data_IF_603800355565
#
_entry.id   IF_603800355565
#
_cell.length_a   1.000
_cell.length_b   1.000
_cell.length_c   1.000
_cell.angle_alpha   90.00
_cell.angle_beta   90.00
_cell.angle_gamma   90.00
#
_symmetry.space_group_name_H-M   'P 1'
#
loop_
_entity.id
_entity.type
_entity.pdbx_description
1 polymer ?
#
# COMPACT_ATOMS: atom_id res chain seq x y z
N UNK A 1 -10.43 -41.80 -11.38
CA UNK A 1 -12.23 -40.64 -11.14
C UNK A 1 -11.51 -40.15 -9.85
N UNK A 2 -11.58 -40.58 -8.57
CA UNK A 2 -11.26 -40.23 -7.14
C UNK A 2 -10.16 -39.11 -7.66
N UNK A 3 -9.18 -39.50 -7.90
CA UNK A 3 -7.86 -38.39 -7.63
C UNK A 3 -8.17 -36.43 -8.55
N UNK A 4 -9.09 -37.20 -9.60
CA UNK A 4 -9.13 -35.64 -10.31
C UNK A 4 -10.32 -35.35 -9.18
N UNK A 5 -11.23 -35.93 -9.05
CA UNK A 5 -12.05 -34.88 -7.77
C UNK A 5 -11.33 -34.03 -6.49
N UNK A 6 -10.39 -34.70 -6.49
CA UNK A 6 -9.47 -34.04 -5.61
C UNK A 6 -9.13 -32.77 -6.22
N UNK A 7 -8.48 -32.88 -6.38
CA UNK A 7 -7.73 -31.86 -7.20
C UNK A 7 -8.35 -30.52 -8.01
N UNK A 8 -9.66 -31.08 -8.32
CA UNK A 8 -10.35 -29.50 -9.00
C UNK A 8 -10.90 -29.05 -7.25
N UNK A 9 -11.19 -29.83 -6.53
CA UNK A 9 -11.78 -29.09 -5.73
C UNK A 9 -10.60 -28.43 -4.72
N UNK A 10 -9.37 -29.14 -4.75
CA UNK A 10 -8.48 -28.44 -4.34
C UNK A 10 -8.41 -27.29 -4.68
N UNK A 11 -8.59 -27.18 -6.17
CA UNK A 11 -8.07 -25.93 -6.84
C UNK A 11 -9.08 -25.06 -6.76
N UNK A 12 -10.64 -25.07 -6.71
CA UNK A 12 -11.60 -24.40 -6.54
C UNK A 12 -11.64 -23.77 -5.00
N UNK A 13 -11.05 -24.67 -3.93
CA UNK A 13 -10.96 -24.27 -2.32
C UNK A 13 -9.48 -22.70 -2.75
N UNK A 14 -8.47 -23.23 -3.50
CA UNK A 14 -7.37 -22.21 -4.04
C UNK A 14 -7.90 -21.15 -4.19
N UNK A 15 -9.06 -21.11 -5.41
CA UNK A 15 -9.04 -19.68 -6.14
C UNK A 15 -10.26 -19.31 -5.19
N UNK A 16 -10.76 -20.06 -3.94
CA UNK A 16 -11.93 -19.27 -3.30
C UNK A 16 -11.01 -18.52 -2.07
N UNK A 17 -10.32 -19.10 -1.55
CA UNK A 17 -9.12 -18.41 -0.65
C UNK A 17 -8.96 -17.26 -0.78
N UNK A 18 -8.46 -17.31 -2.24
CA UNK A 18 -7.66 -16.34 -2.87
C UNK A 18 -8.51 -14.83 -3.52
N UNK A 19 -10.02 -15.32 -3.57
CA UNK A 19 -10.74 -14.55 -4.12
C UNK A 19 -10.96 -13.67 -2.82
N UNK A 20 -11.13 -14.50 -1.48
CA UNK A 20 -11.44 -13.84 -0.52
C UNK A 20 -10.36 -12.95 0.29
N UNK A 21 -9.54 -12.96 0.35
CA UNK A 21 -8.12 -12.91 0.93
C UNK A 21 -7.72 -11.08 0.03
N UNK A 22 -7.97 -11.78 -1.46
CA UNK A 22 -7.95 -9.97 -1.91
C UNK A 22 -8.85 -9.45 -1.90
N UNK A 23 -8.82 -8.42 -1.34
CA UNK A 23 -9.93 -7.17 -0.72
C UNK A 23 -9.51 -6.05 -1.86
N UNK A 24 -9.50 -6.05 -3.09
CA UNK A 24 -9.02 -5.21 -4.05
C UNK A 24 -10.64 -4.51 -4.03
N UNK A 25 -11.75 -5.56 -4.46
CA UNK A 25 -13.11 -4.28 -4.26
C UNK A 25 -13.24 -3.28 -3.48
N UNK A 26 -12.70 -3.44 -2.51
CA UNK A 26 -13.15 -2.56 -1.27
C UNK A 26 -11.96 -1.02 -1.39
N UNK A 27 -10.88 -1.22 -1.60
CA UNK A 27 -9.97 0.00 -2.29
C UNK A 27 -10.18 1.04 -3.03
N UNK A 28 -11.07 0.21 -4.47
CA UNK A 28 -10.81 0.45 -5.86
C UNK A 28 -12.28 1.35 -5.73
N UNK A 29 -12.91 1.16 -4.86
CA UNK A 29 -14.95 1.91 -4.77
C UNK A 29 -14.41 3.01 -4.51
N UNK A 30 -13.66 3.24 -3.35
CA UNK A 30 -13.70 4.38 -2.26
C UNK A 30 -11.90 5.34 -3.25
N UNK A 31 -11.29 4.82 -3.73
CA UNK A 31 -9.92 5.72 -4.95
C UNK A 31 -11.28 6.27 -5.95
N UNK A 32 -11.79 5.07 -6.74
CA UNK A 32 -12.54 6.38 -8.13
C UNK A 32 -13.99 7.09 -7.14
N UNK A 33 -14.29 7.12 -6.31
CA UNK A 33 -15.17 8.01 -5.71
C UNK A 33 -14.44 9.43 -5.09
N UNK A 34 -13.33 9.28 -4.80
CA UNK A 34 -12.71 10.38 -4.42
C UNK A 34 -12.04 11.45 -5.89
N UNK A 35 -11.67 10.22 -6.55
CA UNK A 35 -10.73 10.63 -7.70
C UNK A 35 -12.13 11.29 -8.75
N UNK A 36 -13.38 10.77 -9.16
CA UNK A 36 -14.56 11.28 -9.41
C UNK A 36 -14.51 12.87 -8.79
N UNK A 37 -14.51 13.32 -7.67
CA UNK A 37 -15.09 14.12 -7.09
C UNK A 37 -13.86 15.13 -7.09
N UNK A 38 -12.43 14.89 -7.70
CA UNK A 38 -11.59 15.80 -7.50
C UNK A 38 -11.51 16.26 -9.11
N UNK A 39 -12.11 15.03 -10.19
CA UNK A 39 -12.58 15.62 -11.70
C UNK A 39 -13.23 16.55 -11.79
N UNK A 40 -13.80 16.46 -11.16
CA UNK A 40 -14.80 17.46 -11.83
C UNK A 40 -15.03 18.87 -10.25
N UNK A 41 -13.88 18.99 -9.77
CA UNK A 41 -13.52 19.78 -9.20
C UNK A 41 -14.31 20.40 -7.54
N UNK A 42 -14.53 19.21 -7.33
CA UNK A 42 -14.99 19.48 -6.07
C UNK A 42 -14.42 18.89 -5.02
N UNK A 43 -13.57 19.63 -4.27
CA UNK A 43 -12.80 19.60 -3.21
C UNK A 43 -13.04 18.95 -1.74
N UNK A 44 -14.30 19.41 -1.57
CA UNK A 44 -15.08 19.45 -0.44
C UNK A 44 -15.67 18.15 -0.01
N UNK A 45 -16.21 17.78 -1.58
CA UNK A 45 -16.41 15.71 -1.13
C UNK A 45 -15.42 15.16 -1.42
N UNK A 46 -14.61 15.69 -1.76
CA UNK A 46 -13.73 14.82 -1.75
C UNK A 46 -12.18 14.57 -0.56
N UNK A 47 -12.43 15.70 0.15
CA UNK A 47 -12.42 16.02 2.18
C UNK A 47 -12.82 14.92 2.71
N UNK A 48 -14.56 14.77 2.34
CA UNK A 48 -15.37 14.30 2.67
C UNK A 48 -15.03 12.58 2.92
N UNK A 49 -15.10 12.05 1.33
CA UNK A 49 -14.86 11.10 0.95
C UNK A 49 -13.59 10.30 1.38
N UNK A 50 -12.63 11.29 1.84
CA UNK A 50 -11.10 10.84 2.46
C UNK A 50 -11.25 10.74 3.52
N UNK A 51 -11.66 11.91 4.49
CA UNK A 51 -12.07 11.74 6.16
C UNK A 51 -13.16 10.36 6.54
N UNK A 52 -13.50 10.02 5.56
CA UNK A 52 -14.28 8.74 6.41
C UNK A 52 -13.93 7.44 5.49
N UNK A 53 -12.76 7.87 4.79
CA UNK A 53 -12.07 6.14 4.13
C UNK A 53 -10.67 6.10 5.62
N UNK A 54 -10.12 7.43 5.36
CA UNK A 54 -9.30 7.44 6.88
C UNK A 54 -9.24 7.14 8.57
N UNK A 55 -10.87 7.86 8.41
CA UNK A 55 -11.25 8.14 9.68
C UNK A 55 -10.55 9.15 10.49
N UNK A 56 -10.00 10.04 9.82
CA UNK A 56 -9.30 11.44 10.11
C UNK A 56 -9.87 12.67 9.88
N UNK A 57 -10.17 13.70 10.47
CA UNK A 57 -10.16 15.15 10.38
C UNK A 57 -9.28 15.23 8.94
N UNK A 58 -9.94 15.32 7.80
CA UNK A 58 -9.42 16.00 6.81
C UNK A 58 -9.77 17.44 5.88
N UNK A 59 -10.85 18.53 6.88
CA UNK A 59 -11.88 19.11 6.36
C UNK A 59 -10.70 20.27 5.90
N UNK A 60 -9.28 20.43 6.80
CA UNK A 60 -8.48 21.72 6.91
C UNK A 60 -7.10 21.17 6.03
N UNK A 61 -7.21 20.27 5.25
CA UNK A 61 -6.25 19.70 4.33
C UNK A 61 -5.72 20.30 2.89
N UNK A 62 -4.65 20.78 2.10
CA UNK A 62 -4.44 21.34 1.21
C UNK A 62 -5.02 20.33 0.06
N UNK A 63 -5.21 21.01 -1.10
CA UNK A 63 -5.48 20.01 -2.22
C UNK A 63 -4.10 18.81 -2.59
N UNK A 64 -3.13 19.48 -2.33
CA UNK A 64 -1.74 18.80 -2.35
C UNK A 64 -1.29 17.53 -1.52
N UNK A 65 -1.62 18.21 -0.23
CA UNK A 65 -1.46 16.86 0.93
C UNK A 65 -3.37 15.67 0.80
N UNK A 66 -4.27 16.26 0.28
CA UNK A 66 -5.28 15.40 0.27
C UNK A 66 -5.03 14.35 -1.25
N UNK A 67 -4.23 14.73 -2.15
CA UNK A 67 -3.64 14.22 -3.90
C UNK A 67 -2.56 13.46 -2.75
N UNK A 68 -1.58 13.60 -1.76
CA UNK A 68 -0.81 13.06 -1.41
C UNK A 68 -0.99 11.72 -0.17
N UNK A 69 -2.05 11.89 0.23
CA UNK A 69 -2.25 11.06 1.06
C UNK A 69 -3.69 9.74 0.38
N UNK A 70 -4.52 10.46 -0.74
CA UNK A 70 -4.43 9.08 -1.73
C UNK A 70 -3.98 8.51 -2.55
N UNK A 71 -2.79 9.09 -3.04
CA UNK A 71 -1.91 8.29 -3.57
C UNK A 71 -1.16 7.35 -2.13
N UNK A 72 -0.71 7.35 -1.12
CA UNK A 72 -0.11 6.68 -0.29
C UNK A 72 -0.87 5.85 0.09
N UNK A 73 -2.27 6.18 0.75
CA UNK A 73 -3.38 5.37 1.03
C UNK A 73 -3.62 4.37 0.01
N UNK A 74 -3.81 4.65 -1.54
CA UNK A 74 -3.97 3.74 -2.25
C UNK A 74 -3.04 2.73 -2.54
N UNK A 75 -1.51 3.07 -2.48
CA UNK A 75 -0.28 2.28 -2.78
C UNK A 75 -0.20 1.28 -1.61
N UNK A 76 -0.23 1.71 -0.50
CA UNK A 76 -0.09 0.72 0.78
C UNK A 76 -1.14 -0.15 0.66
N UNK A 77 -2.58 0.19 0.31
CA UNK A 77 -3.50 -0.70 0.76
C UNK A 77 -3.73 -1.84 -0.93
N UNK A 78 -3.00 -1.13 -1.69
CA UNK A 78 -2.74 -2.43 -3.33
C UNK A 78 -2.02 -2.98 -2.56
N UNK A 79 -0.65 -2.52 -1.83
CA UNK A 79 0.44 -3.44 -1.33
C UNK A 79 -0.25 -4.86 -0.92
N UNK A 80 -0.83 -4.24 0.61
CA UNK A 80 -1.12 -5.33 1.84
C UNK A 80 -2.57 -6.04 1.12
N UNK A 81 -3.32 -5.68 0.08
CA UNK A 81 -4.27 -6.34 -0.08
C UNK A 81 -3.84 -7.22 -1.60
N UNK A 82 -2.94 -6.91 -2.12
CA UNK A 82 -2.96 -7.42 -3.29
C UNK A 82 -1.19 -8.22 -3.49
N UNK A 83 -0.79 -7.55 -3.41
CA UNK A 83 1.03 -7.97 -3.23
C UNK A 83 1.60 -8.62 -2.39
N UNK A 84 0.99 -8.40 -1.03
CA UNK A 84 1.61 -8.85 0.40
C UNK A 84 0.87 -10.63 -0.05
N UNK A 85 0.19 -10.24 -0.10
CA UNK A 85 -0.97 -11.97 -0.41
C UNK A 85 -0.94 -12.66 -0.91
N UNK A 86 -0.52 -12.02 -2.32
CA UNK A 86 0.43 -12.75 -3.45
C UNK A 86 1.82 -13.70 -3.13
N UNK A 87 2.52 -12.17 -2.44
CA UNK A 87 4.10 -13.24 -1.91
C UNK A 87 4.06 -14.21 -1.13
N UNK A 88 3.35 -14.23 -0.15
CA UNK A 88 2.77 -15.35 1.18
C UNK A 88 2.57 -16.72 0.74
N UNK A 89 1.03 -15.77 -0.79
CA UNK A 89 0.78 -17.63 -1.10
C UNK A 89 1.76 -18.27 -1.76
N UNK A 90 2.56 -17.75 -2.29
CA UNK A 90 3.61 -18.19 -3.45
C UNK A 90 4.38 -18.90 -2.60
N UNK A 91 4.81 -18.00 -1.24
CA UNK A 91 6.15 -19.04 -0.46
C UNK A 91 5.49 -19.90 0.04
N UNK A 92 4.24 -19.69 0.84
CA UNK A 92 3.69 -21.21 1.29
C UNK A 92 3.35 -22.14 -0.03
N UNK A 93 3.02 -22.05 -1.00
CA UNK A 93 2.88 -22.58 -1.46
C UNK A 93 3.79 -23.61 -2.27
N UNK A 94 4.93 -22.93 -2.29
CA UNK A 94 6.68 -23.38 -2.88
C UNK A 94 6.69 -24.42 -1.65
N UNK A 95 6.60 -24.42 -0.23
CA UNK A 95 6.51 -25.43 0.56
C UNK A 95 5.44 -26.29 0.89
N UNK A 96 4.65 -26.71 0.07
CA UNK A 96 3.65 -27.59 0.23
C UNK A 96 2.47 -26.79 1.37
N UNK A 97 2.60 -25.80 1.88
CA UNK A 97 1.40 -25.46 3.03
C UNK A 97 0.17 -24.85 2.15
N UNK A 98 -0.19 -24.79 0.16
CA UNK A 98 -0.70 -23.98 -0.12
C UNK A 98 -1.28 -22.83 0.14
N UNK A 99 -2.51 -22.73 0.07
CA UNK A 99 -3.00 -21.21 0.14
C UNK A 99 -2.91 -20.85 1.66
N UNK A 100 -2.43 -21.40 2.70
CA UNK A 100 -2.27 -20.84 4.06
C UNK A 100 -1.92 -19.74 4.04
N UNK A 101 -0.99 -19.01 3.44
CA UNK A 101 0.09 -18.48 2.95
C UNK A 101 -0.83 -17.08 3.03
N UNK A 102 -1.61 -16.76 2.37
CA UNK A 102 -2.22 -15.73 2.13
C UNK A 102 -3.33 -15.63 3.41
N UNK A 103 -3.71 -16.32 4.11
CA UNK A 103 -4.69 -16.50 5.57
C UNK A 103 -4.14 -15.73 6.34
N UNK A 104 -2.68 -16.38 6.04
CA UNK A 104 -1.35 -16.02 7.36
C UNK A 104 -1.29 -14.38 7.17
N UNK A 105 -0.97 -13.93 6.08
CA UNK A 105 -0.76 -12.61 5.73
C UNK A 105 -1.57 -11.83 6.45
N UNK A 106 -3.40 -12.03 5.69
CA UNK A 106 -4.01 -11.04 6.67
C UNK A 106 -4.57 -11.49 7.65
N UNK A 107 -4.38 -11.95 8.65
CA UNK A 107 -4.16 -12.40 9.96
C UNK A 107 -3.16 -11.13 10.64
N UNK A 108 -2.05 -11.45 9.93
CA UNK A 108 -0.81 -10.56 10.65
C UNK A 108 -1.21 -9.75 10.76
N UNK A 109 -1.65 -8.75 9.39
CA UNK A 109 -2.13 -7.50 8.90
C UNK A 109 -3.05 -7.10 10.15
N UNK A 110 -4.05 -7.70 10.67
CA UNK A 110 -5.34 -7.79 10.95
C UNK A 110 -5.24 -7.50 12.62
N UNK A 111 -4.29 -8.32 12.80
CA UNK A 111 -3.77 -8.45 13.97
C UNK A 111 -3.03 -7.13 14.57
N UNK A 112 -2.04 -6.84 13.90
CA UNK A 112 -1.09 -5.91 13.80
C UNK A 112 -1.64 -4.44 13.83
N UNK A 113 -3.46 -4.12 13.41
CA UNK A 113 -3.94 -3.20 13.39
C UNK A 113 -4.77 -3.04 14.32
N UNK A 114 -5.55 -4.45 14.94
CA UNK A 114 -6.17 -4.14 16.12
C UNK A 114 -6.00 -3.87 17.64
N UNK A 115 -4.81 -4.43 17.64
CA UNK A 115 -3.64 -4.40 18.67
C UNK A 115 -2.91 -2.75 18.91
N UNK A 116 -3.29 -2.13 18.16
CA UNK A 116 -2.59 -0.82 18.00
C UNK A 116 -3.35 0.42 18.53
N UNK A 117 -4.95 -0.33 18.18
CA UNK A 117 -5.91 0.47 18.52
C UNK A 117 -7.05 0.14 19.78
N UNK A 118 -7.23 0.24 20.68
CA UNK A 118 -8.46 0.02 21.84
C UNK A 118 -8.45 1.32 22.94
N UNK A 119 -9.24 1.97 22.60
CA UNK A 119 -9.45 2.67 23.81
C UNK A 119 -10.23 2.57 24.94
N UNK A 120 -10.05 1.21 25.14
CA UNK A 120 -11.64 0.59 26.03
C UNK A 120 -10.48 -0.47 26.57
N UNK A 121 -9.11 -0.79 26.78
CA UNK A 121 -8.68 -2.12 27.03
C UNK A 121 -7.42 -2.19 26.44
N UNK A 122 -6.55 -2.19 27.21
CA UNK A 122 -5.25 -2.41 26.85
C UNK A 122 -4.92 -3.45 26.27
N UNK A 123 -4.57 -4.01 25.32
CA UNK A 123 -3.30 -5.08 25.29
C UNK A 123 -2.20 -4.39 26.01
N UNK A 124 -1.69 -5.44 26.74
CA UNK A 124 -0.44 -5.05 27.75
C UNK A 124 0.86 -4.24 26.58
N UNK A 125 1.60 -3.62 26.50
CA UNK A 125 2.34 -2.80 25.70
C UNK A 125 3.22 -3.76 24.87
N UNK A 126 3.52 -4.89 26.12
CA UNK A 126 4.46 -6.18 25.34
C UNK A 126 3.59 -6.76 24.13
N UNK A 127 2.52 -6.94 24.79
CA UNK A 127 1.76 -7.84 23.03
C UNK A 127 1.12 -6.65 22.02
N UNK A 128 1.27 -5.18 21.92
CA UNK A 128 1.63 -4.61 20.84
C UNK A 128 3.31 -4.37 20.30
N UNK A 129 3.89 -4.78 20.99
CA UNK A 129 5.36 -4.73 20.37
C UNK A 129 5.65 -6.06 19.52
N UNK A 130 4.68 -7.17 20.15
CA UNK A 130 5.04 -8.75 19.85
C UNK A 130 4.42 -8.34 18.44
N UNK A 131 3.32 -7.99 18.13
CA UNK A 131 2.67 -7.90 17.16
C UNK A 131 2.94 -6.67 16.04
N UNK A 132 3.62 -5.59 16.36
CA UNK A 132 4.18 -4.78 15.48
C UNK A 132 5.69 -5.20 15.10
N UNK A 133 6.34 -6.13 15.89
CA UNK A 133 7.63 -6.86 15.27
C UNK A 133 7.02 -8.12 14.70
N UNK A 134 5.99 -8.77 14.94
CA UNK A 134 5.87 -9.93 13.65
C UNK A 134 5.78 -9.75 13.07
N UNK A 135 4.76 -8.46 12.73
CA UNK A 135 4.27 -7.67 11.65
C UNK A 135 5.37 -7.04 10.63
N UNK A 136 6.43 -6.24 10.89
CA UNK A 136 7.61 -5.98 10.62
C UNK A 136 8.34 -7.42 9.89
N UNK A 137 8.42 -8.17 10.14
CA UNK A 137 8.67 -9.53 9.64
C UNK A 137 8.20 -10.58 8.48
N UNK A 138 6.57 -10.20 9.24
CA UNK A 138 6.22 -10.77 7.95
C UNK A 138 5.77 -9.80 6.49
N UNK A 139 6.13 -8.82 7.03
CA UNK A 139 6.22 -7.66 5.61
C UNK A 139 7.09 -7.46 4.84
N UNK A 140 8.43 -7.77 5.49
CA UNK A 140 9.75 -7.11 5.27
C UNK A 140 9.94 -7.76 3.77
N UNK A 141 9.38 -9.01 3.30
CA UNK A 141 10.20 -9.60 2.34
C UNK A 141 8.86 -8.84 1.29
N UNK A 142 7.25 -9.30 1.50
CA UNK A 142 6.58 -8.70 0.62
C UNK A 142 6.66 -7.07 0.08
N UNK A 143 6.95 -6.49 0.79
CA UNK A 143 7.06 -4.74 1.00
C UNK A 143 8.38 -4.98 -0.20
N UNK A 144 9.11 -5.42 -0.37
CA UNK A 144 10.72 -5.45 -1.18
C UNK A 144 10.58 -6.03 -2.22
N UNK A 145 9.36 -6.43 -2.54
CA UNK A 145 9.43 -7.43 -3.36
C UNK A 145 8.32 -6.56 -4.40
N UNK A 146 6.96 -5.64 -3.45
CA UNK A 146 6.24 -4.76 -4.41
C UNK A 146 6.82 -3.81 -4.98
N UNK A 147 8.44 -3.54 -4.06
CA UNK A 147 8.65 -2.18 -4.30
C UNK A 147 9.90 -2.37 -5.82
N UNK A 148 10.39 -3.53 -5.58
CA UNK A 148 11.17 -3.73 -6.96
C UNK A 148 10.32 -4.44 -8.28
N UNK A 149 8.66 -4.89 -8.02
CA UNK A 149 7.60 -4.55 -8.78
C UNK A 149 7.30 -3.31 -9.38
N UNK A 150 7.18 -2.49 -8.34
CA UNK A 150 6.52 -0.81 -8.88
C UNK A 150 8.15 -0.37 -9.55
N UNK A 151 9.62 -0.72 -9.11
CA UNK A 151 10.37 -0.24 -9.96
C UNK A 151 10.84 -0.67 -11.39
N UNK A 152 10.62 -1.98 -11.56
CA UNK A 152 10.64 -2.79 -12.91
C UNK A 152 9.44 -2.02 -13.46
N UNK A 153 8.53 -2.06 -13.23
CA UNK A 153 7.36 -1.38 -14.39
C UNK A 153 6.89 -0.18 -14.51
N UNK A 154 7.88 0.69 -13.29
CA UNK A 154 7.76 2.43 -13.49
C UNK A 154 9.38 2.91 -13.89
N UNK A 155 9.80 3.88 -13.10
CA UNK A 155 11.35 4.23 -13.62
C UNK A 155 12.25 3.45 -12.36
N UNK A 156 12.88 2.65 -13.31
CA UNK A 156 13.69 1.64 -12.35
C UNK A 156 14.45 2.53 -11.41
N UNK A 157 15.58 3.50 -12.02
CA UNK A 157 16.65 4.16 -11.65
C UNK A 157 16.49 5.15 -10.06
N UNK A 158 14.88 5.70 -10.18
CA UNK A 158 14.31 6.86 -9.86
C UNK A 158 13.63 6.10 -8.34
N UNK A 159 13.28 4.82 -8.69
CA UNK A 159 12.62 4.04 -7.68
C UNK A 159 13.33 3.35 -6.94
N UNK A 160 14.81 2.79 -7.09
CA UNK A 160 15.86 2.25 -6.58
C UNK A 160 16.59 3.29 -5.82
N UNK A 161 16.76 4.37 -6.33
CA UNK A 161 17.75 5.31 -5.62
C UNK A 161 16.78 6.05 -4.18
N UNK A 162 15.51 6.76 -4.83
CA UNK A 162 14.55 6.94 -3.58
C UNK A 162 14.53 5.74 -2.53
N UNK A 163 14.09 4.59 -2.77
CA UNK A 163 14.13 3.22 -1.87
C UNK A 163 15.63 3.69 -0.92
N UNK A 164 16.91 3.26 -1.54
CA UNK A 164 17.56 3.15 -0.74
C UNK A 164 17.89 4.44 0.39
N UNK A 165 18.12 5.93 -0.15
CA UNK A 165 18.52 7.17 0.11
C UNK A 165 17.49 7.90 1.16
N UNK A 166 16.02 7.17 0.40
CA UNK A 166 14.86 7.83 1.66
C UNK A 166 13.69 7.13 2.54
N UNK A 167 13.89 5.71 2.12
CA UNK A 167 12.60 5.23 2.64
C UNK A 167 11.92 5.25 4.29
N UNK A 168 12.87 5.36 5.04
CA UNK A 168 12.66 6.18 6.28
C UNK A 168 12.04 7.56 6.48
N UNK A 169 11.88 8.47 5.32
CA UNK A 169 11.71 9.76 5.72
C UNK A 169 10.11 9.68 4.95
N UNK A 170 9.75 8.49 4.31
CA UNK A 170 8.36 8.57 3.80
C UNK A 170 7.55 7.66 5.17
N UNK A 171 7.62 6.63 5.61
CA UNK A 171 7.09 6.38 6.85
C UNK A 171 8.26 5.27 7.87
N UNK A 172 7.84 4.64 8.48
CA UNK A 172 8.88 3.44 9.21
C UNK A 172 8.47 2.33 8.70
N UNK A 173 9.79 1.07 8.60
CA UNK A 173 9.52 -0.03 8.01
C UNK A 173 9.37 0.08 6.26
N UNK A 174 8.76 -1.12 6.48
CA UNK A 174 7.97 -1.79 5.44
C UNK A 174 6.64 -1.00 4.33
N UNK A 175 6.35 0.12 5.09
CA UNK A 175 5.49 1.06 4.27
C UNK A 175 6.21 1.97 3.61
N UNK A 176 7.44 2.40 4.55
CA UNK A 176 8.30 3.66 3.93
C UNK A 176 9.18 3.02 2.25
N UNK A 177 9.58 1.43 2.36
CA UNK A 177 10.29 1.22 1.11
C UNK A 177 9.00 1.25 -0.10
N UNK A 178 8.30 1.13 0.57
CA UNK A 178 6.92 0.91 -0.83
C UNK A 178 6.49 2.11 -1.38
N UNK A 179 6.25 3.12 -0.47
CA UNK A 179 6.36 4.54 -0.73
C UNK A 179 7.59 4.99 -1.25
N UNK A 180 9.18 5.24 -1.14
CA UNK A 180 9.64 5.36 -1.46
C UNK A 180 9.88 4.75 -3.02
N UNK A 181 10.06 3.64 -3.42
CA UNK A 181 9.94 2.90 -4.82
C UNK A 181 8.28 3.81 -5.54
N UNK A 182 7.54 3.83 -5.27
CA UNK A 182 6.25 4.45 -5.64
C UNK A 182 7.00 5.80 -6.24
N UNK A 183 6.87 6.83 -4.97
CA UNK A 183 7.59 7.96 -5.73
C UNK A 183 8.64 8.37 -6.59
N UNK A 184 9.69 7.72 -6.56
CA UNK A 184 10.65 6.83 -7.46
C UNK A 184 9.77 6.87 -9.07
N UNK A 185 9.33 5.70 -9.01
CA UNK A 185 8.87 4.98 -10.02
C UNK A 185 7.93 5.67 -11.28
N UNK A 186 7.05 6.97 -10.17
CA UNK A 186 5.80 7.70 -11.07
C UNK A 186 6.17 9.46 -10.87
N UNK A 187 7.74 9.71 -10.24
CA UNK A 187 8.46 10.72 -10.14
C UNK A 187 7.65 11.79 -9.45
N UNK A 188 6.86 11.45 -8.52
CA UNK A 188 6.09 12.64 -7.27
C UNK A 188 6.57 12.46 -5.94
N UNK A 189 6.61 13.32 -5.45
CA UNK A 189 7.22 13.54 -4.20
C UNK A 189 6.04 12.96 -3.09
N UNK A 190 6.17 12.32 -2.40
CA UNK A 190 5.14 11.49 -1.47
C UNK A 190 5.70 11.84 0.20
N UNK A 191 6.74 12.44 0.67
CA UNK A 191 7.20 12.74 1.59
C UNK A 191 6.03 14.10 2.54
N UNK A 192 6.18 13.23 3.44
CA UNK A 192 5.22 14.61 4.49
C UNK A 192 5.99 16.12 4.28
N UNK A 193 4.87 16.60 4.13
CA UNK A 193 5.98 18.44 4.39
C UNK A 193 5.81 18.50 5.91
N UNK A 194 6.88 18.95 6.74
CA UNK A 194 7.12 18.48 7.77
C UNK A 194 6.46 20.45 7.88
N UNK A 195 5.88 20.61 8.72
CA UNK A 195 5.36 22.21 9.39
C UNK A 195 6.62 22.83 9.78
N UNK A 196 7.94 22.11 10.54
CA UNK A 196 9.04 22.64 11.10
C UNK A 196 9.94 22.09 9.63
N UNK A 197 10.09 22.19 8.98
CA UNK A 197 10.85 21.84 7.92
C UNK A 197 11.62 23.05 7.15
N UNK A 198 11.78 24.17 8.03
CA UNK A 198 12.54 25.27 7.69
C UNK A 198 13.56 25.47 6.49
N UNK A 199 14.50 24.12 6.44
CA UNK A 199 14.89 24.63 5.12
C UNK A 199 13.94 25.08 3.79
N UNK A 200 14.34 25.65 3.36
CA UNK A 200 13.40 25.78 1.93
C UNK A 200 13.71 25.22 1.15
N UNK A 201 13.47 24.38 0.55
CA UNK A 201 13.79 23.42 -0.65
C UNK A 201 13.49 24.96 -1.79
N UNK A 202 14.94 24.97 -1.78
CA UNK A 202 15.42 25.73 -2.77
C UNK A 202 14.57 25.41 -4.58
N UNK A 203 13.93 26.78 -4.67
CA UNK A 203 12.65 26.81 -5.91
C UNK A 203 13.90 26.59 -7.08
N UNK A 204 14.44 25.32 -7.27
CA UNK A 204 15.40 25.19 -8.80
C UNK A 204 16.13 24.32 -8.39
N UNK A 205 16.27 23.23 -7.27
CA UNK A 205 16.51 21.88 -7.50
C UNK A 205 16.41 20.93 -8.35
N UNK A 206 16.92 20.50 -9.20
CA UNK A 206 16.40 19.72 -10.28
C UNK A 206 16.41 18.24 -10.30
N UNK A 207 16.50 18.26 -8.49
CA UNK A 207 15.86 16.83 -8.14
C UNK A 207 14.82 16.84 -7.22
N UNK A 208 14.52 18.08 -7.00
CA UNK A 208 12.98 18.33 -6.37
C UNK A 208 11.84 17.60 -7.39
N UNK A 209 11.53 16.25 -6.68
CA UNK A 209 10.18 15.92 -7.61
C UNK A 209 9.10 16.68 -7.26
N UNK A 210 7.94 16.86 -8.38
CA UNK A 210 6.80 17.51 -8.38
C UNK A 210 5.90 16.82 -7.33
N UNK A 211 4.69 18.14 -6.79
CA UNK A 211 3.96 18.23 -6.14
C UNK A 211 2.87 17.09 -6.35
N UNK A 212 2.26 16.65 -6.09
CA UNK A 212 1.06 15.35 -6.30
C UNK A 212 0.08 16.55 -6.67
N UNK A 213 0.01 15.80 -8.57
CA UNK A 213 -1.58 16.37 -9.12
C UNK A 213 -2.02 15.50 -9.45
N UNK A 214 -3.43 15.78 -9.90
CA UNK A 214 -4.35 15.06 -10.36
C UNK A 214 -4.34 13.77 -11.24
N UNK A 215 -3.24 14.40 -12.48
CA UNK A 215 -2.73 13.39 -13.29
C UNK A 215 -1.92 12.02 -12.18
N UNK A 216 -1.14 12.25 -11.49
CA UNK A 216 -0.71 11.43 -10.73
C UNK A 216 -1.54 10.20 -9.90
N UNK A 217 -2.48 10.34 -9.95
CA UNK A 217 -3.64 9.46 -9.79
C UNK A 217 -3.69 8.16 -10.85
N UNK A 218 -3.87 8.34 -12.02
CA UNK A 218 -3.97 7.65 -13.08
C UNK A 218 -2.65 6.92 -13.49
N UNK A 219 -1.34 7.99 -12.95
CA UNK A 219 -0.22 6.89 -12.93
C UNK A 219 -0.21 6.20 -12.19
N UNK A 220 -0.59 6.15 -10.68
CA UNK A 220 -0.89 5.15 -9.74
C UNK A 220 -1.40 3.94 -10.16
N UNK A 221 -2.79 4.12 -10.74
CA UNK A 221 -4.11 3.29 -10.89
C UNK A 221 -2.69 2.46 -12.19
N UNK A 222 -2.07 2.79 -13.52
CA UNK A 222 -1.65 2.43 -14.23
C UNK A 222 -0.09 1.49 -13.62
N UNK A 223 0.64 2.20 -12.62
CA UNK A 223 1.96 1.23 -12.03
C UNK A 223 0.99 0.29 -11.27
N UNK A 224 0.11 0.04 -10.46
CA UNK A 224 -0.79 -0.85 -10.09
C UNK A 224 -0.71 -2.14 -10.62
N UNK A 225 -1.68 -1.56 -11.79
CA UNK A 225 -1.87 -2.81 -13.23
C UNK A 225 -0.66 -3.45 -13.64
N UNK A 226 0.04 -2.42 -13.96
CA UNK A 226 0.89 -3.28 -14.97
C UNK A 226 2.42 -3.81 -13.91
N UNK A 227 1.97 -3.76 -12.48
CA UNK A 227 3.15 -4.56 -11.92
C UNK A 227 1.66 -5.84 -11.09
N UNK A 228 0.83 -5.75 -11.62
CA UNK A 228 -0.03 -6.86 -11.08
C UNK A 228 -0.02 -7.51 -12.46
N UNK A 229 0.07 -7.26 -13.99
CA UNK A 229 0.36 -8.05 -14.50
C UNK A 229 1.89 -8.63 -14.84
N UNK A 230 2.47 -7.93 -14.35
CA UNK A 230 4.19 -8.93 -14.07
C UNK A 230 4.23 -9.42 -13.28
N UNK A 231 3.45 -9.94 -12.41
CA UNK A 231 3.49 -11.03 -11.31
C UNK A 231 2.39 -12.27 -11.50
N UNK A 232 1.38 -12.04 -13.09
CA UNK A 232 0.93 -13.22 -13.54
C UNK A 232 1.56 -13.46 -14.29
#
# INVERSE_FOLDING_TARGET
GLWQFSSVLAFVWTVAVLYVTLGFRQFSHHFSEIRQALDVGDDALAREKLARWLRVDASSLPRTELLRQVIEHSVLAAHRHVFGVLVCFVVFWAVGLGPSGAVFYRLAEYLSRNWRARPDGTPSLALQHAAETGWRWVDHVPARLTALGFAVVGNFEEAVASWRGDAERFAPGSDGVVLAATSGAINVRLTPQSPDALTPIEEGDPGARPDPQLAHLSSVVGLVWRAVVLWM
#
